data_IF_414171193996
#
_entry.id   IF_414171193996
#
_cell.length_a   1.000
_cell.length_b   1.000
_cell.length_c   1.000
_cell.angle_alpha   90.00
_cell.angle_beta   90.00
_cell.angle_gamma   90.00
#
_symmetry.space_group_name_H-M   'P 1'
#
loop_
_entity.id
_entity.type
_entity.pdbx_description
1 polymer ?
#
# COMPACT_ATOMS: atom_id res chain seq x y z
N UNK A 1 -37.10 -0.18 31.14
CA UNK A 1 -38.93 0.10 31.66
C UNK A 1 -38.92 -0.87 32.46
N UNK A 2 -40.47 -0.75 33.01
CA UNK A 2 -40.90 -1.82 33.97
C UNK A 2 -41.84 -2.78 33.54
N UNK A 3 -42.36 -3.79 34.46
CA UNK A 3 -42.54 -4.89 34.15
C UNK A 3 -43.91 -4.73 33.30
N UNK A 4 -44.16 -3.87 32.62
CA UNK A 4 -45.58 -3.23 32.38
C UNK A 4 -45.18 -2.55 30.88
N UNK A 5 -44.10 -2.44 30.86
CA UNK A 5 -43.32 -1.82 29.25
C UNK A 5 -43.14 -0.26 29.40
N UNK A 6 -43.23 0.41 30.83
CA UNK A 6 -43.22 2.04 30.81
C UNK A 6 -41.66 2.34 31.13
N UNK A 7 -41.72 3.27 30.62
CA UNK A 7 -39.96 3.59 30.97
C UNK A 7 -39.73 4.61 32.38
N UNK A 8 -39.39 3.96 33.11
CA UNK A 8 -38.31 4.19 34.31
C UNK A 8 -37.61 5.44 34.25
N UNK A 9 -36.87 5.30 33.45
CA UNK A 9 -35.61 6.42 33.88
C UNK A 9 -35.54 7.01 31.75
N UNK A 10 -35.35 8.27 31.87
CA UNK A 10 -35.09 8.64 30.34
C UNK A 10 -34.20 9.53 30.06
N UNK A 11 -33.31 8.29 29.21
CA UNK A 11 -31.72 9.27 28.81
C UNK A 11 -32.43 8.90 27.48
N UNK A 12 -30.92 9.69 27.05
CA UNK A 12 -30.74 9.86 25.76
C UNK A 12 -29.06 9.72 25.51
N UNK A 13 -28.79 9.06 26.14
CA UNK A 13 -27.21 8.88 26.33
C UNK A 13 -26.87 7.14 26.83
N UNK A 14 -26.29 6.60 26.35
CA UNK A 14 -26.20 4.94 26.33
C UNK A 14 -24.69 4.49 26.24
N UNK A 15 -24.37 3.53 26.74
CA UNK A 15 -23.34 2.74 26.84
C UNK A 15 -23.09 2.20 25.09
N UNK A 16 -21.77 1.50 24.73
CA UNK A 16 -21.43 1.18 23.77
C UNK A 16 -22.51 -0.42 23.59
N UNK A 17 -22.40 -1.07 24.89
CA UNK A 17 -22.81 -2.32 25.54
C UNK A 17 -24.44 -2.75 25.87
N UNK A 18 -24.89 -1.13 25.96
CA UNK A 18 -26.34 -1.16 26.49
C UNK A 18 -27.48 -1.04 25.75
N UNK A 19 -28.35 -1.92 25.76
CA UNK A 19 -29.63 -1.95 24.95
C UNK A 19 -30.17 -0.87 24.80
N UNK A 20 -30.52 -0.40 23.49
CA UNK A 20 -31.12 1.32 23.52
C UNK A 20 -32.64 0.61 23.34
N UNK A 21 -33.87 1.55 24.49
CA UNK A 21 -34.94 1.06 24.62
C UNK A 21 -35.97 2.37 23.83
N UNK A 22 -36.86 2.45 22.50
CA UNK A 22 -37.49 3.55 22.40
C UNK A 22 -39.24 3.28 22.77
N UNK A 23 -39.54 3.86 24.21
CA UNK A 23 -40.83 3.10 24.49
C UNK A 23 -42.26 4.39 23.85
N UNK A 24 -42.96 3.78 23.42
CA UNK A 24 -44.33 4.37 23.34
C UNK A 24 -45.50 4.36 24.06
N UNK A 25 -46.57 4.98 24.49
CA UNK A 25 -47.21 5.51 25.28
C UNK A 25 -48.74 5.69 23.42
N UNK A 26 -49.41 4.91 23.59
CA UNK A 26 -50.53 4.94 22.84
C UNK A 26 -51.58 5.25 23.07
N UNK A 27 -52.63 6.03 23.30
CA UNK A 27 -53.35 6.47 24.00
C UNK A 27 -54.68 5.03 22.92
N UNK A 28 -55.56 4.77 24.23
CA UNK A 28 -56.71 3.79 23.79
C UNK A 28 -55.38 2.66 22.97
N UNK A 29 -56.66 2.05 22.51
CA UNK A 29 -55.66 0.71 21.55
C UNK A 29 -55.99 0.96 19.93
N UNK A 30 -55.35 2.14 19.32
CA UNK A 30 -55.25 2.20 17.76
C UNK A 30 -54.75 0.89 17.28
N UNK A 31 -55.55 0.77 16.06
CA UNK A 31 -54.87 -0.16 14.55
C UNK A 31 -54.12 -0.21 13.93
N UNK A 32 -53.48 -0.77 13.23
CA UNK A 32 -52.64 -0.29 11.95
C UNK A 32 -51.18 -0.67 12.56
N UNK A 33 -49.97 0.33 11.85
CA UNK A 33 -48.37 -0.83 12.24
C UNK A 33 -47.52 0.58 12.39
N UNK A 34 -46.79 0.22 13.53
CA UNK A 34 -45.60 0.69 14.19
C UNK A 34 -44.51 0.57 13.46
N UNK A 35 -43.64 1.21 12.69
CA UNK A 35 -42.50 1.18 12.28
C UNK A 35 -41.89 1.61 12.98
N UNK A 36 -40.33 1.22 13.26
CA UNK A 36 -39.26 2.07 13.65
C UNK A 36 -38.02 1.71 13.01
N UNK A 37 -36.88 2.53 12.30
CA UNK A 37 -36.14 2.58 11.73
C UNK A 37 -34.90 3.08 12.50
N UNK A 38 -33.88 2.28 12.32
CA UNK A 38 -32.64 2.62 13.03
C UNK A 38 -31.70 3.10 12.85
N UNK A 39 -30.91 4.35 12.70
CA UNK A 39 -30.01 5.50 12.02
C UNK A 39 -29.05 5.90 12.24
N UNK A 40 -27.70 5.53 12.22
CA UNK A 40 -26.90 6.19 12.20
C UNK A 40 -25.67 6.84 11.53
N UNK A 41 -25.85 8.34 10.91
CA UNK A 41 -25.55 9.23 9.71
C UNK A 41 -27.03 8.86 9.13
N UNK A 42 -26.29 8.78 7.82
CA UNK A 42 -26.92 8.28 6.93
C UNK A 42 -27.13 6.85 6.70
N UNK A 43 -26.39 5.90 7.50
CA UNK A 43 -27.06 4.67 7.43
C UNK A 43 -28.05 3.95 7.80
N UNK A 44 -28.88 3.59 7.36
CA UNK A 44 -29.47 2.60 8.17
C UNK A 44 -29.27 1.28 9.05
N UNK A 45 -29.15 1.03 9.80
CA UNK A 45 -28.95 -0.33 10.77
C UNK A 45 -29.90 -1.18 10.64
N UNK A 46 -31.05 -1.07 10.31
CA UNK A 46 -32.39 -1.72 10.74
C UNK A 46 -33.99 -0.94 11.00
N UNK A 47 -34.48 -1.86 10.75
CA UNK A 47 -35.83 -1.67 11.12
C UNK A 47 -36.42 -3.23 12.04
N UNK A 48 -37.75 -2.32 12.87
CA UNK A 48 -38.58 -2.81 13.18
C UNK A 48 -40.34 -2.52 13.14
N UNK A 49 -40.87 -3.62 13.16
CA UNK A 49 -42.63 -3.34 12.68
C UNK A 49 -43.47 -4.07 14.06
N UNK A 50 -44.56 -3.33 14.05
CA UNK A 50 -45.29 -4.21 15.01
C UNK A 50 -47.11 -3.87 14.42
N UNK A 51 -47.45 -4.81 13.99
CA UNK A 51 -49.31 -4.65 13.97
C UNK A 51 -49.45 -4.50 15.56
N UNK A 52 -50.59 -3.52 16.14
CA UNK A 52 -50.75 -3.06 16.85
C UNK A 52 -52.09 -3.80 17.07
N UNK A 53 -52.69 -4.66 15.61
CA UNK A 53 -54.04 -5.46 15.86
C UNK A 53 -53.77 -6.86 16.83
N UNK A 54 -52.50 -7.29 16.39
CA UNK A 54 -52.06 -8.47 17.28
C UNK A 54 -51.78 -8.15 18.96
N UNK A 55 -51.63 -7.49 19.11
CA UNK A 55 -51.51 -7.08 20.64
C UNK A 55 -52.93 -7.14 21.13
N UNK A 56 -53.96 -6.52 20.77
CA UNK A 56 -55.11 -6.09 20.84
C UNK A 56 -56.43 -7.82 20.88
N UNK A 57 -55.98 -8.87 20.37
CA UNK A 57 -56.59 -9.85 19.73
C UNK A 57 -57.04 -10.60 21.11
N UNK A 58 -56.57 -10.14 22.76
CA UNK A 58 -56.96 -11.65 23.60
C UNK A 58 -57.87 -10.71 24.14
N UNK A 59 -58.26 -9.66 24.62
CA UNK A 59 -58.47 -8.86 25.44
C UNK A 59 -60.28 -8.22 25.36
N UNK A 60 -61.33 -8.64 26.36
CA UNK A 60 -62.80 -8.70 26.03
C UNK A 60 -63.48 -7.61 26.11
N UNK A 61 -63.26 -6.62 27.32
CA UNK A 61 -63.52 -5.44 27.46
C UNK A 61 -62.12 -4.96 28.47
N UNK A 62 -61.91 -3.85 28.33
CA UNK A 62 -61.27 -2.37 29.20
C UNK A 62 -61.25 -1.25 28.69
N UNK A 63 -62.13 -0.29 29.32
CA UNK A 63 -62.51 1.47 28.68
C UNK A 63 -61.39 2.00 29.28
N UNK A 64 -60.43 2.89 28.75
CA UNK A 64 -58.92 3.91 29.15
C UNK A 64 -58.18 3.65 29.40
N UNK A 65 -57.44 2.08 29.26
CA UNK A 65 -55.98 1.76 29.36
C UNK A 65 -55.41 2.49 28.09
N UNK A 66 -53.94 2.77 28.01
CA UNK A 66 -53.03 2.79 27.09
C UNK A 66 -52.63 1.99 26.60
N UNK A 67 -52.03 1.63 25.66
CA UNK A 67 -51.15 0.55 25.12
C UNK A 67 -50.19 1.25 25.32
N UNK A 68 -49.11 -0.28 25.87
CA UNK A 68 -47.61 0.23 25.54
C UNK A 68 -46.70 -0.07 24.81
N UNK A 69 -45.61 0.15 23.97
CA UNK A 69 -44.69 -0.54 23.14
C UNK A 69 -43.66 -0.05 23.06
N UNK A 70 -42.74 -1.07 22.87
CA UNK A 70 -41.29 -0.71 22.60
C UNK A 70 -40.74 -1.13 21.77
N UNK A 71 -39.43 -0.44 20.85
CA UNK A 71 -38.38 -1.04 20.17
C UNK A 71 -36.99 -1.04 20.89
N UNK A 72 -36.43 -1.82 20.17
CA UNK A 72 -35.00 -1.94 21.21
C UNK A 72 -33.76 -2.10 19.65
N UNK A 73 -32.90 -1.35 20.06
CA UNK A 73 -31.43 -2.12 19.64
C UNK A 73 -30.61 -2.66 20.30
N UNK A 74 -30.28 -3.88 19.86
CA UNK A 74 -29.70 -5.16 21.01
C UNK A 74 -28.27 -4.30 20.59
N UNK A 75 -27.49 -4.51 22.00
CA UNK A 75 -26.04 -4.24 22.26
C UNK A 75 -25.41 -5.07 23.13
N UNK A 76 -24.11 -5.29 22.88
CA UNK A 76 -23.43 -6.62 24.32
C UNK A 76 -22.30 -5.87 23.83
N UNK A 77 -21.44 -6.65 25.19
CA UNK A 77 -20.13 -6.88 24.78
C UNK A 77 -18.98 -6.95 23.56
N UNK A 78 -19.94 -8.30 22.73
CA UNK A 78 -19.38 -8.92 21.48
C UNK A 78 -19.85 -8.11 21.08
N UNK A 79 -21.23 -7.12 20.81
CA UNK A 79 -21.35 -6.31 19.50
C UNK A 79 -22.11 -5.16 20.40
N UNK A 80 -20.73 -4.82 20.38
CA UNK A 80 -21.10 -3.06 20.81
C UNK A 80 -21.83 -1.85 19.77
N UNK A 81 -22.41 -1.22 19.76
CA UNK A 81 -22.44 0.01 19.28
C UNK A 81 -21.70 0.78 19.20
N UNK A 82 -21.19 1.82 18.03
CA UNK A 82 -20.51 2.88 18.05
C UNK A 82 -20.74 3.76 18.87
N UNK A 83 -19.36 4.16 19.48
CA UNK A 83 -19.16 5.68 20.36
C UNK A 83 -19.28 6.44 19.01
N UNK A 84 -20.78 7.61 19.06
CA UNK A 84 -21.45 8.73 18.24
C UNK A 84 -22.56 9.33 18.56
N UNK A 85 -22.58 10.46 18.60
CA UNK A 85 -23.61 11.26 18.79
C UNK A 85 -24.95 11.60 17.46
N UNK A 86 -24.34 10.25 16.57
CA UNK A 86 -25.25 10.82 15.63
C UNK A 86 -26.44 10.20 15.13
N UNK A 87 -26.70 9.33 16.22
CA UNK A 87 -28.20 8.03 16.31
C UNK A 87 -29.36 8.95 16.69
N UNK A 88 -30.31 7.81 15.44
CA UNK A 88 -31.52 8.47 15.72
C UNK A 88 -32.14 6.60 15.61
N UNK A 89 -33.82 7.31 15.54
CA UNK A 89 -34.85 6.33 15.49
C UNK A 89 -35.94 7.13 14.81
N UNK A 90 -36.69 6.52 13.75
CA UNK A 90 -37.29 7.56 12.77
C UNK A 90 -39.02 5.99 12.81
N UNK A 91 -39.83 6.85 13.52
CA UNK A 91 -40.97 6.11 13.80
C UNK A 91 -41.80 6.45 12.75
N UNK A 92 -42.91 5.54 12.10
CA UNK A 92 -43.70 5.87 11.04
C UNK A 92 -45.44 4.58 11.69
N UNK A 93 -46.24 5.62 11.52
CA UNK A 93 -47.25 4.91 11.57
C UNK A 93 -48.35 4.42 10.62
N UNK A 94 -49.07 3.47 9.81
CA UNK A 94 -49.23 3.25 8.68
C UNK A 94 -48.52 3.76 7.54
N UNK A 95 -47.30 3.85 7.64
CA UNK A 95 -46.09 4.73 6.82
C UNK A 95 -46.38 6.21 6.84
N UNK A 96 -46.91 6.74 7.44
CA UNK A 96 -46.57 8.07 7.74
C UNK A 96 -45.60 8.26 9.14
N UNK A 97 -44.63 9.16 8.40
CA UNK A 97 -43.63 9.79 9.61
C UNK A 97 -44.70 10.24 11.10
N UNK A 98 -44.29 9.94 12.35
CA UNK A 98 -45.23 9.87 13.31
C UNK A 98 -43.65 10.63 14.51
N UNK A 99 -42.60 11.06 14.18
CA UNK A 99 -41.82 11.11 15.29
C UNK A 99 -40.24 10.67 14.40
N UNK A 100 -39.08 11.77 15.01
CA UNK A 100 -37.32 10.80 15.16
C UNK A 100 -37.12 11.74 16.36
N UNK A 101 -35.92 10.59 16.74
CA UNK A 101 -35.49 10.40 18.14
C UNK A 101 -34.29 10.27 18.10
N UNK A 102 -33.66 11.20 18.40
CA UNK A 102 -32.21 11.45 18.65
C UNK A 102 -31.81 10.53 19.68
N UNK A 103 -30.27 10.00 19.94
CA UNK A 103 -29.67 9.74 21.31
C UNK A 103 -28.16 9.53 20.82
N UNK A 104 -27.14 9.23 21.71
CA UNK A 104 -25.90 9.21 21.76
C UNK A 104 -25.16 7.64 22.30
N UNK A 105 -24.23 7.40 21.67
CA UNK A 105 -23.54 6.29 22.35
C UNK A 105 -22.18 6.96 23.26
N UNK A 106 -22.03 7.23 24.32
CA UNK A 106 -20.66 7.67 24.33
C UNK A 106 -20.12 6.85 25.63
N UNK A 107 -18.63 6.98 25.68
CA UNK A 107 -18.00 5.89 26.15
C UNK A 107 -17.93 5.64 27.16
N UNK A 108 -17.73 4.20 28.38
CA UNK A 108 -18.09 3.97 29.71
C UNK A 108 -17.46 5.19 30.42
N UNK A 109 -18.02 5.53 31.44
CA UNK A 109 -17.44 6.47 32.55
C UNK A 109 -16.39 6.63 32.97
N UNK A 110 -15.74 5.34 33.21
CA UNK A 110 -14.40 4.41 33.35
C UNK A 110 -13.32 4.72 32.63
N UNK A 111 -14.09 4.60 31.05
CA UNK A 111 -12.82 4.88 29.87
C UNK A 111 -11.83 5.55 29.67
N UNK A 112 -10.69 5.34 29.83
CA UNK A 112 -10.16 6.73 29.76
C UNK A 112 -10.16 7.62 28.17
N UNK A 113 -9.80 8.43 28.42
CA UNK A 113 -9.85 9.40 26.94
C UNK A 113 -9.04 8.96 25.56
N UNK A 114 -9.59 8.70 24.87
CA UNK A 114 -8.75 8.69 23.30
C UNK A 114 -8.18 9.43 22.71
N UNK A 115 -6.65 9.25 22.75
CA UNK A 115 -5.83 10.21 21.99
C UNK A 115 -4.79 9.71 21.26
N UNK A 116 -4.72 9.97 19.99
CA UNK A 116 -3.61 9.94 19.55
C UNK A 116 -2.37 10.89 19.15
N UNK A 117 -1.32 10.61 19.68
CA UNK A 117 -0.15 12.07 19.51
C UNK A 117 0.59 11.46 18.33
N UNK A 118 0.62 10.74 17.99
CA UNK A 118 1.69 10.68 16.31
C UNK A 118 0.79 9.45 15.29
N UNK A 119 0.89 10.28 14.05
CA UNK A 119 0.12 9.07 13.01
C UNK A 119 1.29 9.42 12.43
N UNK A 120 1.67 8.72 11.24
CA UNK A 120 3.34 8.45 10.08
C UNK A 120 2.69 7.58 9.20
N UNK A 121 3.39 7.83 7.48
CA UNK A 121 2.97 7.06 6.50
C UNK A 121 4.47 6.86 6.59
N UNK A 122 4.77 5.32 6.47
CA UNK A 122 5.98 4.73 6.15
C UNK A 122 6.03 3.12 5.36
N UNK A 123 6.92 2.72 5.13
CA UNK A 123 6.85 1.29 4.59
C UNK A 123 6.59 0.55 5.41
N UNK A 124 6.91 0.34 6.27
CA UNK A 124 6.37 -0.73 7.28
C UNK A 124 6.25 0.00 8.70
N UNK A 125 6.07 -1.55 9.36
CA UNK A 125 6.70 -1.00 11.06
C UNK A 125 6.96 -2.12 11.87
N UNK A 126 7.86 -2.08 12.53
CA UNK A 126 8.37 -2.63 13.58
C UNK A 126 7.25 -3.46 14.91
N UNK A 127 7.47 -4.68 15.23
CA UNK A 127 6.89 -5.50 16.61
C UNK A 127 6.42 -4.59 17.54
N UNK A 128 6.90 -3.38 17.70
CA UNK A 128 6.14 -2.11 18.80
C UNK A 128 5.21 -1.23 18.01
N UNK A 129 5.37 -1.51 16.92
CA UNK A 129 4.57 -0.44 15.84
C UNK A 129 5.15 0.90 15.99
N UNK A 130 6.39 0.83 15.63
CA UNK A 130 7.49 2.10 15.66
C UNK A 130 7.55 2.62 13.92
N UNK A 131 7.37 2.93 13.05
CA UNK A 131 7.34 3.18 11.98
C UNK A 131 8.68 2.98 11.14
N UNK A 132 8.42 2.26 9.89
CA UNK A 132 10.47 1.62 9.63
C UNK A 132 10.01 2.43 7.90
N UNK A 133 11.03 3.20 8.21
CA UNK A 133 11.23 4.24 6.38
C UNK A 133 9.75 5.29 6.77
N UNK A 134 9.73 5.92 7.49
CA UNK A 134 8.75 7.08 7.52
C UNK A 134 8.92 8.23 5.95
N UNK A 135 7.87 7.66 5.12
CA UNK A 135 8.04 8.67 3.39
C UNK A 135 6.64 8.87 3.22
N UNK A 136 6.38 9.67 2.16
CA UNK A 136 4.95 10.22 2.04
C UNK A 136 5.18 9.77 0.52
N UNK A 137 6.44 9.32 0.32
CA UNK A 137 6.75 8.63 -1.15
C UNK A 137 6.79 7.73 -1.54
N UNK A 138 6.05 6.96 -2.53
CA UNK A 138 6.03 5.33 -2.91
C UNK A 138 6.30 5.09 -3.68
N UNK A 139 6.68 3.30 -4.16
CA UNK A 139 6.60 3.23 -5.58
C UNK A 139 5.01 2.49 -5.64
N UNK A 140 4.60 2.09 -7.25
CA UNK A 140 3.43 1.69 -7.32
C UNK A 140 3.14 0.35 -6.82
N UNK A 141 4.32 -0.53 -6.47
CA UNK A 141 4.34 -1.67 -5.64
C UNK A 141 4.46 -2.10 -4.19
N UNK A 142 4.55 -0.88 -3.77
CA UNK A 142 4.78 -0.39 -2.37
C UNK A 142 3.23 -0.96 -1.06
N UNK A 143 3.35 -1.32 -0.04
CA UNK A 143 2.65 -1.68 0.83
C UNK A 143 2.41 0.11 1.49
N UNK A 144 1.38 0.82 1.64
CA UNK A 144 1.87 2.07 2.38
C UNK A 144 0.76 2.03 3.90
N UNK A 145 1.54 1.98 4.76
CA UNK A 145 1.61 1.91 6.10
C UNK A 145 0.86 3.15 7.07
N UNK A 146 0.03 2.95 7.70
CA UNK A 146 -0.24 4.31 8.59
C UNK A 146 -0.08 3.90 9.90
N UNK A 147 0.91 3.91 10.46
CA UNK A 147 1.48 3.72 11.80
C UNK A 147 0.95 5.25 12.60
N UNK A 148 0.49 4.55 13.83
CA UNK A 148 -0.22 5.61 15.07
C UNK A 148 0.25 4.99 16.47
N UNK A 149 0.38 6.26 17.47
CA UNK A 149 0.60 5.84 19.16
C UNK A 149 -0.42 6.88 19.54
N UNK A 150 -0.59 6.21 20.38
CA UNK A 150 -1.93 6.83 21.30
C UNK A 150 -2.06 5.95 22.69
N UNK A 151 -3.29 6.83 23.16
CA UNK A 151 -4.04 6.35 24.10
C UNK A 151 -5.35 5.94 23.60
N UNK A 152 -6.26 4.57 23.92
CA UNK A 152 -7.48 4.52 23.04
C UNK A 152 -8.50 3.90 24.76
N UNK A 153 -9.53 4.77 25.19
CA UNK A 153 -10.52 4.27 25.54
C UNK A 153 -10.82 3.22 25.26
N UNK A 154 -11.89 2.20 25.75
CA UNK A 154 -12.54 0.92 25.91
C UNK A 154 -13.64 1.19 25.03
N UNK A 155 -14.03 0.81 23.79
CA UNK A 155 -15.02 0.97 22.40
C UNK A 155 -14.84 1.66 22.04
N UNK A 156 -12.99 2.51 22.04
CA UNK A 156 -12.75 3.29 20.71
C UNK A 156 -12.84 2.41 19.26
N UNK A 157 -13.39 3.19 18.27
CA UNK A 157 -13.60 2.41 16.92
C UNK A 157 -12.44 3.13 16.01
N UNK A 158 -11.63 2.66 15.74
CA UNK A 158 -10.60 3.32 14.60
C UNK A 158 -11.13 2.79 13.21
N UNK A 159 -11.09 3.56 12.34
CA UNK A 159 -11.12 3.29 10.61
C UNK A 159 -10.57 3.90 10.00
N UNK A 160 -9.64 3.51 9.01
CA UNK A 160 -9.28 4.03 7.50
C UNK A 160 -9.85 3.71 6.49
N UNK A 161 -10.29 5.32 5.87
CA UNK A 161 -10.77 4.91 4.04
C UNK A 161 -9.68 5.55 3.41
N UNK A 162 -9.19 4.54 2.59
CA UNK A 162 -8.14 5.20 1.23
C UNK A 162 -8.60 5.80 0.05
N UNK A 163 -8.03 6.42 -0.31
CA UNK A 163 -8.62 7.34 -1.42
C UNK A 163 -7.57 7.02 -2.98
N UNK A 164 -7.96 6.82 -3.17
CA UNK A 164 -6.72 6.34 -4.83
C UNK A 164 -7.37 7.19 -5.94
N UNK A 165 -6.39 8.38 -6.54
CA UNK A 165 -7.06 9.02 -7.66
C UNK A 165 -8.24 9.88 -6.74
N UNK A 166 -8.21 10.61 -5.44
CA UNK A 166 -9.68 11.11 -5.11
C UNK A 166 -10.62 9.94 -5.01
N UNK A 167 -10.67 8.82 -5.05
CA UNK A 167 -12.05 7.74 -4.83
C UNK A 167 -11.65 7.16 -4.10
N UNK A 168 -12.61 7.33 -2.89
CA UNK A 168 -12.64 6.39 -2.06
C UNK A 168 -12.84 4.61 -3.04
N UNK A 169 -11.62 3.55 -2.04
CA UNK A 169 -11.90 2.51 -1.91
C UNK A 169 -12.48 1.18 -1.19
N UNK A 170 -13.60 1.49 -1.42
CA UNK A 170 -14.21 0.73 -0.42
C UNK A 170 -13.90 -0.56 0.20
N UNK A 171 -13.11 -1.13 -0.69
CA UNK A 171 -12.46 -2.85 -0.27
C UNK A 171 -11.31 -2.46 0.87
N UNK A 172 -10.81 -1.66 0.64
CA UNK A 172 -9.41 -1.24 1.05
C UNK A 172 -9.76 -0.67 3.06
N UNK A 173 -11.66 -0.27 3.40
CA UNK A 173 -11.78 0.25 4.28
C UNK A 173 -11.63 -0.65 5.81
N UNK A 174 -10.42 -0.68 6.61
CA UNK A 174 -10.40 -1.28 7.38
C UNK A 174 -10.85 -0.82 8.75
N UNK A 175 -11.27 -1.71 9.72
CA UNK A 175 -11.49 -0.94 11.04
C UNK A 175 -11.19 -1.99 12.47
N UNK A 176 -11.13 -1.07 13.43
CA UNK A 176 -11.00 -2.21 14.74
C UNK A 176 -11.57 -1.29 15.57
N UNK A 177 -11.78 -2.08 16.55
CA UNK A 177 -12.90 -1.27 18.22
C UNK A 177 -11.90 -2.25 19.06
N UNK A 178 -11.30 -1.14 19.88
CA UNK A 178 -10.41 -1.35 21.12
C UNK A 178 -11.74 -2.19 22.65
N UNK A 179 -11.36 -3.23 22.97
CA UNK A 179 -12.12 -3.71 23.69
C UNK A 179 -11.53 -3.30 25.56
N UNK A 180 -10.41 -2.84 25.54
CA UNK A 180 -9.85 -2.49 26.64
C UNK A 180 -9.10 -1.41 26.81
N UNK A 181 -9.17 -0.41 27.83
CA UNK A 181 -8.29 0.58 28.16
C UNK A 181 -7.12 0.36 27.44
N UNK A 182 -5.98 1.13 26.74
CA UNK A 182 -4.51 0.90 26.12
C UNK A 182 -3.86 2.68 26.24
N UNK A 183 -2.90 2.45 27.38
CA UNK A 183 -2.16 3.76 26.71
C UNK A 183 -0.96 3.73 26.55
N UNK A 184 -0.26 4.46 25.52
CA UNK A 184 1.18 4.78 24.77
C UNK A 184 1.12 3.47 24.09
N UNK A 185 -0.33 2.80 23.17
CA UNK A 185 -0.08 1.81 22.81
C UNK A 185 -0.19 2.23 21.05
N UNK A 186 1.10 1.33 20.20
CA UNK A 186 0.98 1.77 19.02
C UNK A 186 -0.03 0.58 18.28
N UNK A 187 -0.05 1.15 16.90
CA UNK A 187 -0.92 -0.07 16.06
C UNK A 187 -1.27 0.72 14.52
N UNK A 188 -1.19 0.20 13.42
CA UNK A 188 -1.37 0.48 12.00
C UNK A 188 -2.77 0.21 11.19
N UNK A 189 -3.17 0.67 10.25
CA UNK A 189 -3.11 0.18 9.27
C UNK A 189 -2.63 0.45 7.66
N UNK A 190 -2.31 -0.88 7.23
CA UNK A 190 -1.85 -0.93 5.60
C UNK A 190 -2.79 -1.41 4.39
N UNK A 191 -2.08 -0.68 3.34
CA UNK A 191 -2.76 -1.00 2.04
C UNK A 191 -2.09 -1.09 1.00
N UNK A 192 -2.40 -1.90 -0.26
CA UNK A 192 -1.77 -2.12 -1.33
C UNK A 192 -2.71 -2.96 -2.06
N UNK A 193 -2.94 -1.67 -3.25
CA UNK A 193 -4.42 -2.07 -4.25
C UNK A 193 -4.01 -3.19 -5.00
N UNK A 194 -4.99 -4.26 -5.53
CA UNK A 194 -4.63 -5.31 -6.66
C UNK A 194 -4.00 -4.35 -7.43
N UNK A 195 -2.62 -5.08 -7.94
CA UNK A 195 -2.58 -4.27 -9.13
C UNK A 195 -1.87 -3.20 -9.06
N UNK A 196 -1.12 -2.50 -7.70
CA UNK A 196 -0.56 -2.26 -7.09
C UNK A 196 -1.27 -0.57 -7.35
N UNK A 197 -0.69 0.83 -7.05
CA UNK A 197 -0.86 1.90 -6.96
C UNK A 197 -0.18 2.79 -7.97
N UNK A 198 -1.90 3.66 -8.30
CA UNK A 198 -1.44 3.92 -9.88
C UNK A 198 -0.39 5.69 -9.36
N UNK A 199 0.16 5.84 -10.20
CA UNK A 199 1.27 7.24 -9.86
C UNK A 199 0.40 8.44 -9.45
N UNK A 200 0.81 8.91 -8.55
CA UNK A 200 -0.12 10.00 -8.66
C UNK A 200 -0.17 10.63 -6.76
N UNK A 201 -1.30 11.47 -6.64
CA UNK A 201 -1.54 11.76 -5.35
C UNK A 201 -2.32 10.96 -4.71
N UNK A 202 -2.25 10.38 -3.68
CA UNK A 202 -3.46 9.39 -3.20
C UNK A 202 -3.46 10.02 -1.23
N UNK A 203 -4.18 9.53 -0.57
CA UNK A 203 -5.19 9.82 0.61
C UNK A 203 -5.21 8.79 0.90
N UNK A 204 -4.82 8.44 2.44
CA UNK A 204 -5.57 7.85 4.11
C UNK A 204 -6.11 8.82 4.63
N UNK A 205 -7.57 8.69 5.26
CA UNK A 205 -8.31 9.26 6.54
C UNK A 205 -7.89 8.22 7.38
N UNK A 206 -7.75 8.69 8.33
CA UNK A 206 -7.74 8.08 9.84
C UNK A 206 -9.25 8.51 10.72
N UNK A 207 -9.89 7.82 10.96
CA UNK A 207 -11.29 8.11 11.72
C UNK A 207 -11.52 7.81 12.70
N UNK A 208 -12.03 8.55 13.87
CA UNK A 208 -12.16 7.59 15.22
C UNK A 208 -13.71 8.04 16.01
N UNK A 209 -14.35 7.24 16.01
CA UNK A 209 -15.53 7.11 16.78
C UNK A 209 -16.52 8.04 15.35
N UNK A 210 -16.95 7.65 14.48
CA UNK A 210 -17.24 8.52 13.72
C UNK A 210 -16.83 10.15 12.92
N UNK A 211 -16.06 10.43 13.69
CA UNK A 211 -15.41 11.47 13.44
C UNK A 211 -14.04 11.30 12.58
N UNK A 212 -13.80 12.28 11.19
CA UNK A 212 -12.51 12.84 11.01
C UNK A 212 -11.44 13.14 11.79
N UNK A 213 -10.16 11.75 12.32
CA UNK A 213 -9.24 12.55 12.90
C UNK A 213 -8.10 13.75 12.40
N UNK A 214 -7.57 12.99 11.28
CA UNK A 214 -7.00 13.72 10.37
C UNK A 214 -7.06 13.39 8.67
N UNK A 215 -6.11 13.89 8.15
CA UNK A 215 -5.79 12.90 6.42
C UNK A 215 -4.80 13.17 6.15
N UNK A 216 -3.91 12.05 5.64
CA UNK A 216 -2.75 11.92 5.03
C UNK A 216 -2.38 11.74 3.85
N UNK A 217 -1.78 12.82 3.05
CA UNK A 217 -1.85 12.93 1.41
C UNK A 217 -0.22 12.04 1.63
N UNK A 218 -0.22 11.19 0.41
CA UNK A 218 1.42 10.92 -0.15
C UNK A 218 1.01 10.61 -1.59
N UNK A 219 2.46 10.22 -2.36
CA UNK A 219 2.34 10.69 -3.55
C UNK A 219 3.02 9.13 -3.83
N UNK A 220 2.78 8.67 -5.24
CA UNK A 220 3.26 7.13 -6.06
C UNK A 220 3.77 7.53 -6.82
N UNK A 221 5.35 7.58 -7.02
CA UNK A 221 5.96 7.88 -8.27
C UNK A 221 6.83 6.83 -9.19
N UNK A 222 6.43 6.86 -9.97
CA UNK A 222 7.49 5.06 -10.95
C UNK A 222 8.70 5.31 -10.43
N UNK A 223 8.51 4.21 -9.98
CA UNK A 223 10.07 3.03 -9.29
C UNK A 223 10.88 3.89 -10.10
N UNK A 224 12.28 4.41 -9.43
CA UNK A 224 13.16 4.84 -10.08
C UNK A 224 13.96 3.64 -11.01
N UNK A 225 14.25 2.08 -10.63
CA UNK A 225 14.98 1.27 -10.65
C UNK A 225 13.75 0.15 -10.86
N UNK A 226 13.62 -0.80 -11.85
CA UNK A 226 12.98 -2.23 -11.60
C UNK A 226 13.84 -3.10 -11.71
N UNK A 227 13.59 -4.64 -11.33
CA UNK A 227 14.45 -6.06 -11.07
C UNK A 227 13.89 -6.23 -12.16
N UNK A 228 15.04 -6.94 -13.42
CA UNK A 228 15.13 -7.41 -14.40
C UNK A 228 15.83 -8.71 -14.26
N UNK A 229 14.97 -10.08 -14.38
CA UNK A 229 15.77 -11.55 -14.08
C UNK A 229 15.70 -11.83 -15.62
N UNK A 230 16.80 -12.17 -16.23
CA UNK A 230 17.25 -12.95 -17.38
C UNK A 230 16.29 -14.83 -17.36
N UNK A 231 15.57 -14.18 -18.85
CA UNK A 231 14.45 -15.79 -18.63
C UNK A 231 14.97 -16.93 -18.74
N UNK A 232 16.35 -16.79 -19.07
CA UNK A 232 17.35 -18.43 -19.26
C UNK A 232 18.08 -18.61 -17.71
N UNK A 233 17.93 -17.37 -17.00
CA UNK A 233 18.52 -17.67 -15.18
C UNK A 233 20.12 -17.37 -15.97
N UNK A 234 20.59 -16.03 -16.59
CA UNK A 234 21.66 -15.67 -17.11
C UNK A 234 22.12 -14.71 -16.00
N UNK A 235 21.37 -13.77 -15.51
CA UNK A 235 21.45 -12.89 -15.11
C UNK A 235 20.23 -12.20 -14.00
N UNK A 236 20.57 -10.72 -13.38
CA UNK A 236 19.58 -10.14 -12.55
C UNK A 236 20.39 -8.90 -12.54
N UNK A 237 19.41 -8.01 -12.55
CA UNK A 237 19.97 -6.50 -12.79
C UNK A 237 18.74 -5.32 -11.81
N UNK A 238 18.96 -4.52 -11.81
CA UNK A 238 18.43 -3.33 -11.35
C UNK A 238 17.98 -2.08 -12.06
N UNK A 239 17.08 -2.03 -13.11
CA UNK A 239 17.30 -1.07 -14.58
C UNK A 239 16.35 -0.10 -14.02
N UNK A 240 16.63 1.25 -14.74
CA UNK A 240 15.92 2.50 -14.68
C UNK A 240 14.58 2.56 -15.38
N UNK A 241 13.36 2.16 -14.46
CA UNK A 241 12.16 1.82 -15.34
C UNK A 241 11.34 2.39 -16.19
N UNK A 242 12.40 3.84 -16.92
CA UNK A 242 12.47 4.16 -18.20
C UNK A 242 13.08 3.64 -19.25
N UNK A 243 14.02 2.65 -19.39
CA UNK A 243 14.39 1.63 -20.36
C UNK A 243 13.82 0.66 -20.05
N UNK A 244 12.21 0.70 -20.46
CA UNK A 244 11.54 -0.39 -20.58
C UNK A 244 11.36 -1.07 -22.13
N UNK A 245 12.24 -0.64 -23.21
CA UNK A 245 12.22 -1.35 -23.95
C UNK A 245 13.64 -1.92 -24.57
N UNK A 246 13.54 -3.39 -25.14
CA UNK A 246 14.89 -4.22 -25.03
C UNK A 246 14.55 -4.59 -26.14
N UNK A 247 16.24 -5.05 -27.16
CA UNK A 247 15.99 -5.92 -28.33
C UNK A 247 17.33 -7.26 -27.21
N UNK A 248 16.99 -8.93 -27.73
CA UNK A 248 17.98 -9.37 -27.38
C UNK A 248 18.22 -10.26 -28.81
N UNK A 249 19.79 -10.46 -28.57
CA UNK A 249 19.96 -11.62 -29.69
C UNK A 249 20.97 -12.06 -29.72
N UNK A 250 20.83 -13.24 -29.98
CA UNK A 250 21.79 -14.51 -29.87
C UNK A 250 22.94 -15.51 -31.09
N UNK A 251 23.06 -13.96 -31.81
CA UNK A 251 24.27 -14.07 -33.02
C UNK A 251 25.49 -14.02 -32.74
N UNK A 252 26.40 -14.59 -32.53
CA UNK A 252 27.66 -14.66 -32.23
C UNK A 252 28.11 -14.62 -30.75
N UNK A 253 27.12 -14.83 -29.77
CA UNK A 253 26.64 -14.22 -28.21
C UNK A 253 25.59 -14.02 -28.29
N UNK A 254 25.58 -14.02 -26.96
CA UNK A 254 24.07 -13.52 -26.16
C UNK A 254 23.92 -12.11 -25.42
N UNK A 255 23.26 -11.32 -25.70
CA UNK A 255 22.88 -9.86 -25.33
C UNK A 255 21.84 -9.15 -25.58
N UNK A 256 21.61 -8.13 -24.61
CA UNK A 256 20.25 -7.32 -23.98
C UNK A 256 20.69 -5.75 -24.31
N UNK A 257 20.18 -5.02 -25.44
CA UNK A 257 20.18 -3.47 -25.08
C UNK A 257 18.77 -3.53 -24.51
N UNK A 258 19.10 -2.14 -23.48
CA UNK A 258 17.85 -1.80 -22.26
C UNK A 258 18.15 -0.21 -23.37
N UNK A 259 17.09 0.57 -23.44
CA UNK A 259 16.79 1.80 -23.77
C UNK A 259 15.56 3.01 -23.44
N UNK A 260 15.89 3.61 -23.13
CA UNK A 260 15.20 4.95 -22.90
C UNK A 260 14.27 5.08 -24.66
N UNK A 261 13.05 5.20 -24.54
CA UNK A 261 12.09 5.84 -25.93
C UNK A 261 13.06 7.40 -26.51
N UNK A 262 13.25 8.04 -25.47
CA UNK A 262 13.43 9.52 -25.55
C UNK A 262 15.38 9.55 -25.90
N UNK A 263 16.50 8.37 -25.82
CA UNK A 263 17.38 8.38 -25.92
C UNK A 263 18.63 8.90 -25.04
N UNK A 264 18.00 8.97 -23.62
CA UNK A 264 18.37 9.51 -22.74
C UNK A 264 19.30 8.64 -21.62
N UNK A 265 19.02 7.60 -22.08
CA UNK A 265 20.16 6.19 -21.56
C UNK A 265 19.87 4.71 -22.20
N UNK A 266 20.86 4.10 -22.28
CA UNK A 266 20.71 2.81 -22.15
C UNK A 266 21.72 1.60 -21.61
N UNK A 267 21.74 0.43 -21.59
CA UNK A 267 22.41 -0.77 -21.01
C UNK A 267 22.07 -1.90 -21.72
N UNK A 268 23.75 -2.26 -22.46
CA UNK A 268 23.93 -3.18 -23.17
C UNK A 268 24.82 -3.83 -22.01
N UNK A 269 24.11 -5.29 -22.22
CA UNK A 269 24.69 -6.87 -21.82
C UNK A 269 25.26 -7.51 -22.34
N UNK A 270 26.04 -8.10 -22.77
CA UNK A 270 26.89 -9.20 -23.72
C UNK A 270 27.64 -10.18 -23.07
N UNK A 271 27.52 -11.14 -23.48
CA UNK A 271 27.81 -12.13 -22.59
C UNK A 271 28.46 -13.43 -24.23
N UNK A 272 29.66 -13.98 -23.48
CA UNK A 272 30.22 -14.81 -24.45
C UNK A 272 31.10 -15.94 -23.59
N UNK A 273 30.93 -17.29 -24.45
CA UNK A 273 31.96 -18.75 -23.65
C UNK A 273 33.06 -18.88 -24.31
N UNK A 274 34.10 -18.90 -23.53
CA UNK A 274 35.00 -19.41 -23.83
C UNK A 274 35.76 -21.21 -23.99
N UNK A 275 36.50 -21.76 -24.08
CA UNK A 275 36.54 -23.06 -24.40
C UNK A 275 37.62 -23.47 -22.63
N UNK A 276 38.23 -22.35 -22.31
CA UNK A 276 38.72 -22.78 -21.40
C UNK A 276 38.95 -21.52 -20.35
N UNK A 277 38.54 -21.52 -18.76
CA UNK A 277 38.88 -19.97 -18.65
C UNK A 277 40.63 -18.88 -18.51
N UNK A 278 40.40 -17.92 -18.42
CA UNK A 278 41.54 -17.32 -18.52
C UNK A 278 42.79 -17.08 -17.37
N UNK A 279 43.65 -17.74 -17.48
CA UNK A 279 44.67 -17.43 -16.51
C UNK A 279 45.29 -15.95 -16.02
N UNK A 280 45.82 -15.80 -14.63
CA UNK A 280 46.39 -14.38 -14.17
C UNK A 280 47.10 -13.87 -15.21
N UNK A 281 48.18 -14.41 -15.99
CA UNK A 281 48.55 -13.61 -17.11
C UNK A 281 48.17 -13.29 -18.21
N UNK A 282 47.12 -14.33 -18.63
CA UNK A 282 46.62 -13.73 -19.69
C UNK A 282 45.21 -12.84 -19.58
N UNK A 283 44.75 -12.94 -18.41
CA UNK A 283 44.05 -11.64 -18.04
C UNK A 283 44.44 -10.39 -17.82
N UNK A 284 45.73 -10.28 -17.27
CA UNK A 284 46.40 -9.45 -17.27
C UNK A 284 46.71 -8.81 -18.76
N UNK A 285 47.10 -9.53 -19.41
CA UNK A 285 47.15 -9.02 -20.57
C UNK A 285 46.11 -8.59 -21.83
N UNK A 286 45.03 -9.34 -21.49
CA UNK A 286 44.38 -8.74 -22.09
C UNK A 286 43.39 -7.20 -21.89
N UNK A 287 43.44 -7.42 -20.19
CA UNK A 287 42.91 -6.06 -19.39
C UNK A 287 43.63 -4.84 -19.99
N UNK A 288 45.20 -4.97 -19.59
CA UNK A 288 45.91 -3.95 -20.12
C UNK A 288 46.11 -3.46 -21.45
N UNK A 289 44.96 -4.62 -22.74
CA UNK A 289 45.47 -3.81 -24.22
C UNK A 289 44.41 -3.59 -24.56
N UNK A 290 43.17 -3.82 -23.19
CA UNK A 290 41.39 -3.49 -23.98
C UNK A 290 41.49 -1.79 -23.44
N UNK A 291 40.74 -1.99 -24.88
CA UNK A 291 40.40 -0.01 -25.13
C UNK A 291 38.59 -0.58 -25.78
N UNK A 292 38.31 0.53 -25.52
CA UNK A 292 37.02 0.84 -26.67
C UNK A 292 37.14 1.96 -27.77
N UNK A 293 38.24 2.39 -28.10
CA UNK A 293 38.66 2.93 -29.16
C UNK A 293 38.12 2.60 -30.49
N UNK A 294 37.36 3.52 -31.68
CA UNK A 294 36.97 3.39 -32.72
C UNK A 294 35.82 1.94 -32.93
N UNK A 295 35.34 1.80 -31.91
CA UNK A 295 34.15 0.74 -31.30
C UNK A 295 32.59 1.65 -31.38
N UNK A 296 32.05 0.95 -31.91
CA UNK A 296 30.59 1.37 -31.84
C UNK A 296 29.73 1.62 -30.31
N UNK A 297 29.52 1.72 -29.63
CA UNK A 297 29.30 3.66 -29.99
C UNK A 297 30.09 4.81 -30.10
N UNK A 298 31.63 4.12 -29.29
CA UNK A 298 32.14 5.48 -28.70
C UNK A 298 33.39 6.03 -29.98
N UNK A 299 33.52 5.48 -30.93
CA UNK A 299 34.10 6.08 -32.25
C UNK A 299 35.54 6.34 -31.93
N UNK A 300 36.32 7.22 -32.00
CA UNK A 300 38.02 7.44 -31.98
C UNK A 300 38.39 8.29 -31.37
N UNK A 301 37.13 9.30 -30.84
CA UNK A 301 37.58 10.31 -30.20
C UNK A 301 37.62 10.06 -28.34
N UNK A 302 37.09 9.04 -28.20
CA UNK A 302 36.89 8.53 -26.92
C UNK A 302 37.87 8.86 -25.93
N UNK A 303 37.94 9.17 -24.72
CA UNK A 303 38.81 9.24 -23.83
C UNK A 303 38.28 8.50 -22.55
N UNK A 304 39.40 7.77 -21.90
CA UNK A 304 39.22 7.47 -20.58
C UNK A 304 39.44 8.25 -19.45
N UNK A 305 38.34 8.16 -18.70
CA UNK A 305 37.90 9.18 -17.35
C UNK A 305 38.67 8.66 -16.43
N UNK A 306 38.33 7.37 -15.96
CA UNK A 306 38.31 6.46 -14.72
C UNK A 306 39.29 4.90 -15.43
N UNK A 307 39.69 4.00 -14.78
CA UNK A 307 40.18 2.78 -15.13
C UNK A 307 40.30 1.95 -14.11
N UNK A 308 40.00 1.15 -13.21
CA UNK A 308 40.23 0.41 -12.59
C UNK A 308 39.85 -1.03 -12.76
N UNK A 309 41.10 -2.39 -12.23
CA UNK A 309 41.48 -3.46 -12.53
C UNK A 309 41.31 -4.60 -11.49
N UNK A 310 40.80 -5.60 -11.61
CA UNK A 310 40.88 -6.66 -10.19
C UNK A 310 42.06 -7.01 -10.04
N UNK A 311 42.34 -7.57 -8.84
CA UNK A 311 43.59 -8.41 -8.51
C UNK A 311 43.79 -9.39 -9.22
N UNK A 312 44.94 -10.14 -8.61
CA UNK A 312 45.63 -11.37 -9.15
C UNK A 312 43.79 -12.29 -8.56
N UNK A 313 43.39 -13.37 -9.46
CA UNK A 313 41.96 -13.89 -9.09
C UNK A 313 40.63 -13.13 -8.92
N UNK A 314 40.90 -12.19 -9.65
CA UNK A 314 39.52 -11.43 -9.72
C UNK A 314 39.80 -10.54 -11.29
N UNK A 315 39.20 -11.30 -12.37
CA UNK A 315 39.06 -10.77 -13.68
C UNK A 315 38.11 -9.92 -14.14
N UNK A 316 38.57 -8.73 -13.47
CA UNK A 316 37.25 -7.57 -14.19
C UNK A 316 38.01 -6.19 -14.54
N UNK A 317 37.46 -5.78 -15.52
CA UNK A 317 38.07 -4.17 -15.84
C UNK A 317 37.07 -3.20 -15.58
N UNK A 318 36.72 -1.82 -15.16
CA UNK A 318 36.01 -1.12 -15.03
C UNK A 318 36.85 0.00 -15.75
N UNK A 319 35.80 0.88 -16.64
CA UNK A 319 35.84 2.18 -17.09
C UNK A 319 35.36 3.05 -17.29
N UNK A 320 35.50 4.19 -17.30
CA UNK A 320 34.05 5.51 -17.44
C UNK A 320 34.96 5.96 -18.54
N UNK A 321 33.98 6.31 -19.15
CA UNK A 321 34.67 7.42 -20.86
C UNK A 321 33.59 7.98 -21.30
N UNK A 322 34.44 9.05 -21.74
CA UNK A 322 33.09 10.26 -22.62
C UNK A 322 34.18 10.05 -24.04
N UNK A 323 33.11 10.17 -25.00
CA UNK A 323 33.35 10.68 -26.79
C UNK A 323 32.42 12.16 -26.64
N UNK A 324 32.80 13.06 -27.24
CA UNK A 324 32.21 14.51 -27.52
C UNK A 324 31.58 14.32 -29.20
N UNK A 325 32.09 13.90 -30.19
CA UNK A 325 32.18 13.39 -31.28
C UNK A 325 30.83 12.31 -31.27
N UNK A 326 30.15 11.64 -30.33
CA UNK A 326 29.10 10.99 -30.36
C UNK A 326 28.74 11.39 -29.27
N UNK A 327 28.83 12.40 -28.60
CA UNK A 327 27.79 12.43 -27.21
C UNK A 327 27.35 11.17 -26.07
N UNK A 328 28.26 10.87 -25.61
CA UNK A 328 28.03 9.87 -25.06
C UNK A 328 28.87 9.74 -24.09
N UNK A 329 28.58 9.63 -22.18
CA UNK A 329 29.37 9.43 -21.46
C UNK A 329 28.79 8.11 -20.88
N UNK A 330 29.63 7.06 -20.37
CA UNK A 330 29.50 5.53 -20.11
C UNK A 330 30.13 5.27 -18.87
N UNK A 331 29.45 3.87 -18.38
CA UNK A 331 30.39 2.89 -17.34
C UNK A 331 30.82 1.84 -18.23
N UNK A 332 31.88 1.19 -18.20
CA UNK A 332 32.04 0.36 -19.00
C UNK A 332 32.62 -0.89 -18.05
N UNK A 333 31.73 -2.17 -17.79
CA UNK A 333 32.54 -3.29 -16.76
C UNK A 333 32.51 -4.46 -17.80
N UNK A 334 33.91 -5.08 -17.73
CA UNK A 334 34.30 -6.58 -18.37
C UNK A 334 34.93 -7.05 -17.50
N UNK A 335 33.91 -8.65 -16.84
CA UNK A 335 34.67 -9.60 -16.23
C UNK A 335 34.36 -10.77 -16.83
N UNK A 336 35.63 -11.24 -16.49
CA UNK A 336 35.81 -13.01 -17.34
C UNK A 336 35.82 -14.24 -15.54
N UNK A 337 34.62 -15.06 -16.06
CA UNK A 337 34.91 -15.87 -14.75
C UNK A 337 34.37 -17.29 -15.57
N UNK A 338 35.11 -17.99 -15.10
CA UNK A 338 35.04 -20.04 -15.33
C UNK A 338 34.79 -20.03 -16.88
N UNK A 339 35.33 -19.36 -17.45
CA UNK A 339 35.34 -19.68 -19.03
C UNK A 339 34.37 -18.72 -19.59
N UNK A 340 33.67 -17.76 -19.15
CA UNK A 340 32.07 -16.79 -19.67
C UNK A 340 32.80 -15.72 -19.37
N UNK A 341 33.07 -14.84 -20.15
CA UNK A 341 33.02 -13.87 -20.02
C UNK A 341 31.45 -12.39 -20.35
N UNK A 342 31.34 -11.39 -19.33
CA UNK A 342 30.39 -10.41 -19.86
C UNK A 342 31.16 -8.97 -20.11
N UNK A 343 30.11 -8.06 -20.84
CA UNK A 343 30.52 -6.67 -20.97
C UNK A 343 29.54 -6.33 -20.60
N UNK A 344 29.46 -5.23 -20.02
CA UNK A 344 28.29 -4.25 -19.47
C UNK A 344 28.28 -2.65 -19.83
N UNK A 345 27.68 -2.35 -20.91
CA UNK A 345 27.84 -0.72 -20.86
C UNK A 345 26.80 -0.22 -20.24
N UNK A 346 26.88 0.73 -19.73
CA UNK A 346 25.40 1.81 -19.38
C UNK A 346 25.93 3.08 -20.01
N UNK A 347 25.59 3.92 -20.83
CA UNK A 347 25.57 5.33 -21.43
C UNK A 347 24.00 6.24 -21.17
N UNK A 348 24.28 7.66 -22.00
CA UNK A 348 24.08 8.63 -21.82
C UNK A 348 24.64 9.56 -22.42
N UNK A 349 23.54 10.63 -23.22
CA UNK A 349 24.07 11.63 -24.12
C UNK A 349 24.95 13.02 -22.49
N UNK A 350 25.82 13.30 -22.70
CA UNK A 350 26.97 13.69 -21.98
C UNK A 350 26.48 14.91 -21.10
N UNK A 351 24.76 15.72 -21.50
CA UNK A 351 24.47 16.54 -20.68
C UNK A 351 23.06 15.75 -20.21
N UNK A 352 22.71 15.14 -19.88
CA UNK A 352 22.20 13.75 -19.51
C UNK A 352 22.87 13.09 -18.19
N UNK A 353 24.20 12.64 -18.92
CA UNK A 353 24.90 11.81 -17.67
C UNK A 353 24.62 12.20 -16.26
N UNK A 354 24.67 13.42 -15.46
CA UNK A 354 24.62 13.55 -14.07
C UNK A 354 23.46 13.92 -13.67
N UNK A 355 22.32 13.22 -14.37
CA UNK A 355 21.05 13.28 -14.14
C UNK A 355 20.52 11.26 -13.84
N UNK A 356 21.83 10.81 -14.29
CA UNK A 356 21.87 9.19 -14.42
C UNK A 356 22.59 8.37 -13.44
N UNK A 357 24.00 9.24 -13.68
CA UNK A 357 24.79 8.94 -12.92
C UNK A 357 24.44 7.62 -11.55
N UNK A 358 23.78 8.24 -11.01
CA UNK A 358 23.51 7.54 -9.68
C UNK A 358 22.72 6.19 -10.10
N UNK A 359 21.92 6.47 -11.22
CA UNK A 359 21.06 5.27 -11.09
C UNK A 359 21.74 4.32 -12.13
N UNK A 360 22.49 4.43 -12.96
CA UNK A 360 24.02 3.69 -13.70
C UNK A 360 24.53 2.83 -12.69
N UNK A 361 25.02 3.79 -11.28
CA UNK A 361 25.96 3.07 -10.69
C UNK A 361 25.49 1.97 -9.95
N UNK A 362 23.86 2.58 -9.44
CA UNK A 362 23.48 1.17 -8.91
C UNK A 362 22.84 0.18 -9.18
N UNK A 363 22.50 0.33 -10.79
CA UNK A 363 22.39 -0.74 -11.74
C UNK A 363 23.61 -1.90 -11.57
N UNK A 364 24.38 -0.79 -12.07
CA UNK A 364 26.00 -1.80 -12.24
C UNK A 364 26.77 -2.57 -10.65
N UNK A 365 26.09 -1.89 -9.71
CA UNK A 365 26.25 -2.61 -8.42
C UNK A 365 25.44 -3.65 -8.06
N UNK A 366 23.84 -3.51 -8.70
CA UNK A 366 23.32 -4.88 -8.59
C UNK A 366 23.31 -5.70 -9.51
N UNK A 367 24.33 -5.49 -10.60
CA UNK A 367 24.29 -6.35 -11.55
C UNK A 367 24.85 -7.83 -11.27
N UNK A 368 24.30 -8.97 -11.55
CA UNK A 368 24.37 -10.17 -11.08
C UNK A 368 24.35 -11.42 -12.17
N UNK A 369 25.13 -12.38 -12.27
CA UNK A 369 25.18 -13.25 -13.65
C UNK A 369 25.99 -14.69 -12.80
N UNK A 370 25.71 -15.58 -13.62
CA UNK A 370 26.08 -16.87 -13.03
C UNK A 370 26.72 -17.44 -14.54
N UNK A 371 28.27 -17.71 -14.88
CA UNK A 371 29.08 -18.37 -16.02
C UNK A 371 28.23 -19.93 -16.65
N UNK A 372 27.98 -20.64 -15.21
CA UNK A 372 27.46 -21.37 -15.80
C UNK A 372 26.03 -21.79 -16.55
N UNK A 373 25.49 -20.63 -16.49
CA UNK A 373 24.13 -20.59 -17.46
C UNK A 373 24.42 -19.45 -18.43
N UNK A 374 25.77 -19.11 -18.97
CA UNK A 374 26.07 -18.63 -20.19
C UNK A 374 26.48 -19.78 -20.43
N UNK A 375 27.29 -20.86 -20.39
CA UNK A 375 27.57 -21.84 -20.68
C UNK A 375 26.80 -22.49 -21.61
N UNK A 376 25.54 -23.06 -20.55
CA UNK A 376 24.72 -23.78 -21.12
C UNK A 376 23.50 -22.67 -21.90
N UNK A 377 23.61 -21.55 -22.22
CA UNK A 377 22.89 -20.66 -23.28
C UNK A 377 23.66 -20.53 -24.31
N UNK A 378 24.95 -20.80 -24.79
CA UNK A 378 25.76 -20.61 -25.85
C UNK A 378 26.48 -21.76 -26.34
N UNK A 379 26.90 -22.98 -25.02
CA UNK A 379 27.26 -24.21 -25.55
C UNK A 379 26.68 -25.23 -26.53
N UNK A 380 25.30 -25.12 -26.51
CA UNK A 380 24.58 -25.50 -27.32
C UNK A 380 24.40 -24.74 -28.94
N UNK A 381 24.86 -23.93 -29.31
CA UNK A 381 25.58 -23.55 -31.02
C UNK A 381 26.22 -23.95 -31.34
N UNK A 382 27.10 -25.01 -31.11
CA UNK A 382 27.96 -26.16 -32.31
C UNK A 382 27.18 -26.74 -33.10
N UNK A 383 26.76 -26.19 -33.92
CA UNK A 383 26.98 -26.56 -35.89
C UNK A 383 28.18 -26.34 -36.93
#
# INVERSE_FOLDING_TARGET
>A
MDEDGRPIDSVTSFLPDEKVYLAFTLKGRPKGTLTAHFYRGDKELGDASLDLSDLNSGVVFSIGENTYVNFWMDASPDHPLIISDDYRIEVSYDAQSIGSYAFRVVPPPDAIPTRIYEVTLARGSDENYNPIEPTTTFAPDEEVYLVMRGDAGRYTRLKTEWYVNGQLDETATKSITIVEDTEDTGGFFSHLPEGGWPVGEHQVVLIVNDEEFGRYDFTVEEAALVPFEDPEGIFSILIPADLDRFEKNKTGGYNYLFYASDGSGTIYVYFYAFDKPFSDEEWQGFAEDYDVVGMEPFGEDVIELDRQLGGPGEHFIYLEVESKENDIHALVWVQEAEGAMTVMTLSAPIDVWPDREADFSTALDNFTWWPDAVHAALGGQQE
#
